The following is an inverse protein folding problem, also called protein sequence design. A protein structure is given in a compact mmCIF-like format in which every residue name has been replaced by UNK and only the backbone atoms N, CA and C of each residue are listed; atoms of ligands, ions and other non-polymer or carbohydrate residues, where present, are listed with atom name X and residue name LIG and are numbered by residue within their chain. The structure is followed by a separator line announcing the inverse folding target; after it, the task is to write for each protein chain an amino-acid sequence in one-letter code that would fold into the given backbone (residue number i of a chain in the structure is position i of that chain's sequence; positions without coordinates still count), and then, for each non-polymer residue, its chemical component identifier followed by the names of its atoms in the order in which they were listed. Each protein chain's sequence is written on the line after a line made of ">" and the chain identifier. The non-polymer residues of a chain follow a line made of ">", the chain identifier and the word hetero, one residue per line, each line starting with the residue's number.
data_IF_782833017831
#
_entry.id   IF_782833017831
#
_cell.length_a   1.000
_cell.length_b   1.000
_cell.length_c   1.000
_cell.angle_alpha   90.00
_cell.angle_beta   90.00
_cell.angle_gamma   90.00
#
_symmetry.space_group_name_H-M   'P 1'
#
loop_
_entity.id
_entity.type
_entity.pdbx_description
1 polymer ?
#
# COMPACT_ATOMS: atom_id res chain seq x y z
N UNK A 1 9.74 -1.87 -3.66
CA UNK A 1 11.05 -2.38 -3.63
C UNK A 1 11.23 -2.61 -2.76
N UNK A 2 12.16 -3.81 -1.62
CA UNK A 2 12.57 -3.73 -0.67
C UNK A 2 13.94 -3.87 -0.93
N UNK A 3 14.66 -3.17 0.71
CA UNK A 3 16.06 -2.81 0.59
C UNK A 3 17.10 -4.03 0.00
N UNK A 4 16.64 -5.26 0.39
CA UNK A 4 17.07 -6.20 -0.11
C UNK A 4 16.79 -6.58 -2.11
N UNK A 5 15.88 -5.40 -2.72
CA UNK A 5 15.91 -5.84 -4.31
C UNK A 5 14.72 -6.84 -4.31
N UNK A 6 13.89 -7.04 -3.59
CA UNK A 6 12.92 -7.54 -3.77
C UNK A 6 11.28 -7.17 -4.54
N UNK A 7 10.93 -7.14 -5.62
CA UNK A 7 9.68 -6.33 -6.19
C UNK A 7 8.89 -6.60 -5.26
N UNK A 8 7.82 -6.29 -4.94
CA UNK A 8 6.33 -6.57 -3.84
C UNK A 8 5.26 -5.74 -4.13
N UNK A 9 4.52 -6.31 -3.76
CA UNK A 9 2.92 -5.16 -3.94
C UNK A 9 3.17 -3.51 -3.46
N UNK A 10 2.67 -2.61 -4.34
CA UNK A 10 2.81 -1.27 -3.30
C UNK A 10 2.25 -1.57 -2.12
N UNK A 11 1.25 -2.06 -1.38
CA UNK A 11 0.96 -2.40 0.01
C UNK A 11 2.00 -2.26 1.27
N UNK A 12 3.23 -2.69 0.90
CA UNK A 12 4.11 -2.83 1.54
C UNK A 12 5.06 -1.18 2.21
N UNK A 13 5.22 -0.95 1.00
CA UNK A 13 5.19 1.01 1.51
C UNK A 13 4.31 1.42 2.25
N UNK A 14 2.58 1.11 2.21
CA UNK A 14 2.13 1.36 3.27
C UNK A 14 2.40 1.01 4.80
N UNK A 15 3.11 -0.14 5.12
CA UNK A 15 3.47 -0.72 6.28
C UNK A 15 4.41 -0.45 6.95
N UNK A 16 5.51 -0.25 5.76
CA UNK A 16 6.48 0.58 6.15
C UNK A 16 6.91 1.71 6.55
N UNK A 17 5.95 2.17 5.91
CA UNK A 17 5.32 4.12 6.85
C UNK A 17 4.85 3.75 8.15
N UNK A 18 3.92 3.28 8.83
CA UNK A 18 3.19 2.96 9.32
C UNK A 18 3.95 2.08 10.42
N UNK A 19 4.77 1.63 10.43
CA UNK A 19 5.65 0.68 11.74
C UNK A 19 6.93 1.49 11.81
N UNK A 20 7.06 1.97 10.69
CA UNK A 20 8.95 2.33 10.84
C UNK A 20 9.93 1.71 10.69
N UNK A 21 9.73 0.33 10.01
CA UNK A 21 10.29 -0.59 9.85
C UNK A 21 10.89 -1.36 8.53
N UNK A 22 12.14 -1.45 8.32
CA UNK A 22 12.57 -1.59 6.63
C UNK A 22 11.87 -3.21 6.68
N UNK A 23 10.52 -3.53 5.64
CA UNK A 23 10.44 -4.85 5.39
C UNK A 23 11.33 -5.78 4.23
N UNK A 24 11.38 -7.46 4.03
CA UNK A 24 12.44 -7.77 3.54
C UNK A 24 11.84 -9.16 2.11
N UNK A 25 11.94 -9.75 1.63
CA UNK A 25 11.82 -10.48 0.67
C UNK A 25 10.89 -11.53 1.66
N UNK A 26 10.61 -11.95 2.46
CA UNK A 26 9.55 -12.85 3.08
C UNK A 26 8.48 -11.75 3.40
N UNK A 27 8.43 -10.50 3.32
CA UNK A 27 7.45 -9.86 4.05
C UNK A 27 5.88 -9.43 2.80
N UNK A 28 6.82 -10.51 1.55
CA UNK A 28 5.62 -10.46 0.38
C UNK A 28 5.52 -11.49 -0.19
N UNK A 29 4.25 -12.67 -0.24
CA UNK A 29 3.94 -13.77 -0.99
C UNK A 29 3.09 -13.70 -1.85
N UNK A 30 3.01 -13.95 -3.18
CA UNK A 30 1.77 -13.94 -3.99
C UNK A 30 1.88 -15.22 -4.51
N UNK A 31 0.24 -15.49 -5.14
CA UNK A 31 0.07 -16.99 -5.33
C UNK A 31 1.05 -17.76 -6.65
N UNK A 32 1.44 -16.19 -7.43
CA UNK A 32 2.53 -17.24 -8.52
C UNK A 32 3.75 -17.33 -7.97
N UNK A 33 4.14 -16.89 -6.60
CA UNK A 33 5.75 -17.42 -6.22
C UNK A 33 5.48 -18.42 -5.65
N UNK A 34 4.36 -18.47 -4.93
CA UNK A 34 4.37 -19.75 -4.18
C UNK A 34 3.71 -21.17 -4.80
N UNK A 35 3.16 -21.03 -6.18
CA UNK A 35 2.87 -22.31 -7.47
C UNK A 35 4.60 -22.57 -7.86
N UNK A 36 5.22 -21.65 -8.06
CA UNK A 36 6.76 -21.16 -8.40
C UNK A 36 7.73 -22.08 -7.63
N UNK A 37 7.82 -21.90 -6.83
CA UNK A 37 8.65 -22.18 -5.76
C UNK A 37 8.16 -23.84 -5.19
N UNK A 38 7.51 -24.26 -5.25
CA UNK A 38 6.59 -25.86 -5.14
C UNK A 38 7.25 -26.25 -6.22
N UNK A 39 6.67 -25.77 -7.32
CA UNK A 39 6.57 -26.60 -9.21
C UNK A 39 8.49 -26.82 -9.54
N UNK A 40 9.10 -25.78 -8.82
CA UNK A 40 10.38 -25.57 -9.13
C UNK A 40 11.40 -26.70 -8.04
N UNK A 41 10.92 -27.09 -6.53
CA UNK A 41 11.21 -28.24 -5.85
C UNK A 41 10.76 -29.28 -6.22
N UNK A 42 9.57 -29.72 -6.84
CA UNK A 42 8.74 -31.13 -7.36
C UNK A 42 9.91 -31.42 -8.23
N UNK A 43 10.29 -30.63 -9.39
CA UNK A 43 11.49 -30.82 -10.71
C UNK A 43 12.63 -30.76 -9.62
N UNK A 44 13.24 -30.37 -9.20
CA UNK A 44 14.30 -30.80 -8.18
C UNK A 44 14.19 -31.82 -7.47
N UNK A 45 13.42 -32.61 -7.70
CA UNK A 45 13.40 -33.85 -6.74
C UNK A 45 12.97 -33.75 -5.20
N UNK A 46 12.67 -32.79 -5.00
CA UNK A 46 13.00 -32.38 -3.38
C UNK A 46 11.32 -33.31 -1.80
N UNK A 47 10.85 -33.63 -3.40
CA UNK A 47 9.33 -34.82 -2.44
C UNK A 47 9.72 -36.10 -3.10
N UNK A 48 10.55 -36.42 -3.47
CA UNK A 48 10.66 -38.05 -3.59
C UNK A 48 9.72 -38.87 -3.98
N UNK A 49 8.79 -37.47 -5.18
CA UNK A 49 8.36 -38.78 -6.25
C UNK A 49 6.66 -39.22 -5.39
N UNK A 50 6.16 -38.24 -4.32
CA UNK A 50 5.62 -37.62 -3.86
C UNK A 50 4.21 -37.25 -4.48
N UNK A 51 3.10 -37.76 -4.57
CA UNK A 51 1.83 -36.17 -4.85
C UNK A 51 2.06 -35.10 -4.56
N UNK A 52 2.47 -33.90 -5.37
CA UNK A 52 2.55 -33.00 -5.08
C UNK A 52 0.40 -32.27 -4.84
N UNK A 53 0.02 -31.96 -3.83
CA UNK A 53 -1.30 -31.43 -3.59
C UNK A 53 -0.89 -29.99 -2.83
N UNK A 54 -2.33 -29.47 -2.77
CA UNK A 54 -2.30 -28.40 -1.66
C UNK A 54 -2.45 -27.91 -0.51
N UNK A 55 -2.35 -29.45 0.09
CA UNK A 55 -2.07 -29.51 1.61
C UNK A 55 -1.26 -30.69 1.52
N UNK A 56 -0.26 -31.39 1.83
CA UNK A 56 0.43 -29.94 2.33
C UNK A 56 1.44 -29.03 1.76
N UNK A 57 2.15 -29.25 0.59
CA UNK A 57 2.88 -28.85 -0.15
C UNK A 57 2.94 -27.07 -0.25
N UNK A 58 1.83 -26.46 -0.45
CA UNK A 58 1.61 -25.37 -0.85
C UNK A 58 1.36 -24.97 0.40
N UNK A 59 0.67 -25.04 1.35
CA UNK A 59 0.70 -24.67 2.87
C UNK A 59 1.58 -24.78 3.61
N UNK A 60 2.49 -25.64 3.78
CA UNK A 60 3.64 -25.56 3.73
C UNK A 60 4.97 -24.25 3.57
N UNK A 61 4.56 -23.97 2.17
CA UNK A 61 5.20 -23.18 1.66
C UNK A 61 5.01 -21.95 1.88
N UNK A 62 3.66 -21.60 2.42
CA UNK A 62 2.94 -20.52 2.74
C UNK A 62 3.37 -20.30 4.46
N UNK A 63 3.29 -20.96 4.81
CA UNK A 63 3.70 -21.34 6.32
C UNK A 63 5.56 -21.20 6.51
N UNK A 64 5.85 -21.35 5.47
CA UNK A 64 7.43 -21.19 5.64
C UNK A 64 7.94 -19.57 5.51
N UNK A 65 6.96 -18.95 4.50
CA UNK A 65 7.50 -17.07 4.82
C UNK A 65 7.18 -17.05 5.68
N UNK A 66 6.13 -16.82 6.75
CA UNK A 66 5.51 -16.62 8.01
C UNK A 66 6.72 -16.88 8.75
N UNK A 67 7.04 -17.91 9.14
CA UNK A 67 8.15 -18.38 9.63
C UNK A 67 9.49 -17.77 9.99
N UNK A 68 9.81 -17.90 8.32
CA UNK A 68 11.20 -17.32 7.87
C UNK A 68 11.31 -15.76 8.16
N UNK A 69 10.26 -15.04 7.88
CA UNK A 69 9.96 -13.56 8.64
C UNK A 69 10.09 -12.98 9.80
N UNK A 70 9.58 -14.31 10.61
CA UNK A 70 9.70 -14.48 12.41
C UNK A 70 10.94 -14.69 12.45
N UNK A 71 12.34 -15.49 12.51
CA UNK A 71 13.60 -16.23 12.38
C UNK A 71 14.10 -14.98 11.75
N UNK A 72 14.12 -14.72 10.75
CA UNK A 72 14.95 -13.30 9.76
C UNK A 72 15.16 -11.99 10.71
N UNK A 73 14.00 -11.79 11.55
CA UNK A 73 13.77 -10.23 11.80
C UNK A 73 13.54 -10.13 13.11
N UNK A 74 13.92 -11.74 13.96
CA UNK A 74 14.01 -11.77 15.20
C UNK A 74 12.28 -10.74 15.93
N UNK A 75 11.15 -10.52 15.48
CA UNK A 75 10.33 -10.27 15.50
C UNK A 75 9.58 -10.61 16.66
N UNK A 76 9.22 -9.98 17.77
CA UNK A 76 8.01 -10.53 18.89
C UNK A 76 7.09 -10.66 18.25
N UNK A 77 6.30 -10.02 17.06
CA UNK A 77 4.97 -10.23 16.93
C UNK A 77 5.34 -9.77 15.40
N UNK A 78 4.51 -11.35 14.89
CA UNK A 78 4.25 -10.94 13.17
C UNK A 78 2.93 -10.67 12.88
N UNK A 79 2.44 -9.18 11.71
CA UNK A 79 1.13 -8.94 11.35
C UNK A 79 1.47 -9.49 9.82
N UNK A 80 0.09 -11.04 9.17
CA UNK A 80 0.35 -11.33 8.48
C UNK A 80 -1.42 -10.91 8.02
N UNK A 81 -0.78 -10.06 6.72
CA UNK A 81 -2.33 -9.73 6.08
C UNK A 81 -2.85 -10.81 4.78
N UNK A 82 -3.92 -11.31 4.35
CA UNK A 82 -4.44 -12.23 3.60
C UNK A 82 -5.60 -11.20 2.93
N UNK A 83 -4.96 -10.75 1.34
CA UNK A 83 -5.46 -10.20 0.31
C UNK A 83 -6.83 -10.91 0.21
N UNK A 84 -7.51 -10.25 -0.81
CA UNK A 84 -8.90 -10.35 -1.30
C UNK A 84 -10.01 -10.76 -0.65
N UNK A 85 -11.22 -10.90 -1.03
CA UNK A 85 -12.64 -11.07 -0.48
C UNK A 85 -12.55 -12.57 0.46
N UNK A 86 -13.01 -12.88 1.83
CA UNK A 86 -13.57 -14.15 2.23
C UNK A 86 -14.38 -14.75 1.34
N UNK A 87 -13.87 -16.43 1.03
CA UNK A 87 -14.32 -17.24 0.29
C UNK A 87 -13.78 -16.87 -1.66
N UNK A 88 -13.14 -16.25 -1.78
CA UNK A 88 -12.37 -16.32 -3.07
C UNK A 88 -11.68 -17.87 -3.28
N UNK A 89 -11.65 -18.05 -4.41
CA UNK A 89 -10.81 -19.26 -4.41
C UNK A 89 -9.54 -18.94 -4.42
N UNK A 90 -8.80 -17.99 -4.63
CA UNK A 90 -7.24 -17.48 -4.48
C UNK A 90 -6.66 -17.94 -3.62
N UNK A 91 -7.81 -17.36 -2.21
CA UNK A 91 -7.18 -17.04 -1.08
C UNK A 91 -7.39 -17.97 -0.24
N UNK A 92 -8.46 -19.61 -0.53
CA UNK A 92 -8.57 -20.72 0.33
C UNK A 92 -6.95 -21.56 0.23
N UNK A 93 -5.50 -21.52 -0.28
CA UNK A 93 -4.49 -22.04 0.32
C UNK A 93 -4.13 -21.42 1.19
N UNK A 94 -4.37 -20.19 1.46
CA UNK A 94 -3.55 -18.85 2.72
C UNK A 94 -4.31 -19.12 3.50
N UNK A 95 -5.81 -18.87 3.81
CA UNK A 95 -6.91 -19.21 5.21
C UNK A 95 -6.51 -20.39 5.27
N UNK A 96 -6.14 -21.40 4.53
CA UNK A 96 -5.94 -23.17 5.30
C UNK A 96 -4.31 -22.80 5.47
N UNK A 97 -3.60 -22.19 5.52
CA UNK A 97 -2.10 -22.20 5.54
C UNK A 97 -2.78 -21.22 7.03
N UNK A 98 -2.64 -19.84 7.55
CA UNK A 98 -3.21 -19.55 8.38
C UNK A 98 -3.70 -20.10 9.35
N UNK A 99 -4.96 -20.89 9.31
CA UNK A 99 -5.95 -22.49 10.20
C UNK A 99 -4.76 -23.04 10.65
N UNK A 100 -3.77 -23.59 9.59
CA UNK A 100 -3.01 -24.48 10.34
C UNK A 100 -1.15 -23.66 11.29
N UNK A 101 -1.44 -22.72 11.14
CA UNK A 101 -0.62 -21.85 11.80
C UNK A 101 -0.92 -21.45 13.31
N UNK A 102 -2.35 -21.50 13.39
CA UNK A 102 -2.91 -21.49 14.54
C UNK A 102 -3.21 -22.53 15.23
N UNK A 103 -3.33 -23.73 14.54
CA UNK A 103 -3.14 -24.89 15.38
C UNK A 103 -1.38 -25.61 15.64
N UNK A 104 -0.28 -25.07 15.15
CA UNK A 104 0.52 -25.21 15.51
C UNK A 104 1.33 -24.37 16.34
N UNK A 105 1.21 -23.52 16.45
CA UNK A 105 1.56 -22.12 17.37
C UNK A 105 0.40 -22.16 18.55
N UNK A 106 -0.92 -22.65 18.46
CA UNK A 106 -1.60 -22.49 19.60
C UNK A 106 -2.37 -21.13 19.22
N UNK A 107 -3.42 -21.76 20.18
CA UNK A 107 -5.02 -20.25 19.90
C UNK A 107 -4.33 -19.56 20.41
N UNK A 108 -3.65 -19.13 21.76
CA UNK A 108 -2.83 -17.51 22.55
C UNK A 108 -2.18 -17.13 22.04
N UNK A 109 -0.97 -17.72 20.97
CA UNK A 109 -0.18 -17.21 20.38
C UNK A 109 -0.50 -16.78 18.82
N UNK A 110 -1.76 -16.53 18.91
CA UNK A 110 -2.60 -16.33 17.69
C UNK A 110 -3.89 -15.36 17.62
N UNK A 111 -3.96 -14.11 17.00
CA UNK A 111 -5.02 -13.36 17.21
C UNK A 111 -5.49 -13.24 15.63
N UNK A 112 -6.77 -13.38 15.09
CA UNK A 112 -7.32 -13.46 13.95
C UNK A 112 -8.77 -12.63 13.96
N UNK A 113 -7.84 -11.22 12.90
CA UNK A 113 -8.54 -9.98 13.08
C UNK A 113 -9.79 -9.90 11.35
N UNK A 114 -10.66 -10.33 11.43
CA UNK A 114 -11.41 -10.33 10.18
C UNK A 114 -11.86 -8.59 10.32
N UNK A 115 -11.73 -7.99 9.08
CA UNK A 115 -11.82 -7.20 8.46
C UNK A 115 -13.51 -7.62 7.55
N UNK A 116 -14.15 -6.57 7.96
CA UNK A 116 -15.64 -6.71 6.82
C UNK A 116 -16.52 -5.16 6.56
N UNK A 117 -16.48 -5.27 5.17
CA UNK A 117 -17.41 -3.89 4.82
C UNK A 117 -18.72 -3.82 5.82
N UNK A 118 -19.41 -2.87 6.14
CA UNK A 118 -21.15 -2.63 6.68
C UNK A 118 -21.26 -1.79 5.89
N UNK A 119 -22.00 -1.63 4.80
CA UNK A 119 -22.47 -0.98 3.41
C UNK A 119 -23.68 -0.21 4.25
N UNK A 120 -23.63 1.45 3.88
CA UNK A 120 -24.76 2.41 3.85
C UNK A 120 -25.36 2.26 3.03
N UNK A 121 -26.77 1.80 3.26
CA UNK A 121 -28.09 2.28 1.99
C UNK A 121 -28.69 3.26 1.77
N UNK A 122 -28.62 4.04 1.50
CA UNK A 122 -29.24 5.16 1.23
C UNK A 122 -30.74 5.53 1.07
N UNK A 123 -31.22 4.04 0.04
CA UNK A 123 -32.65 4.01 -0.04
C UNK A 123 -33.52 3.90 1.53
N UNK A 124 -32.68 3.26 2.49
CA UNK A 124 -32.99 2.88 3.41
C UNK A 124 -32.71 3.41 4.59
N UNK A 125 -31.53 4.13 4.27
CA UNK A 125 -30.77 5.37 5.65
C UNK A 125 -30.77 4.57 6.87
N UNK A 126 -29.66 3.62 6.13
CA UNK A 126 -29.35 2.57 7.79
C UNK A 126 -27.79 1.66 7.09
N UNK A 127 -27.17 1.47 7.90
CA UNK A 127 -25.93 0.25 7.71
C UNK A 127 -26.77 -0.82 7.59
N UNK A 128 -26.32 -1.79 7.12
CA UNK A 128 -26.52 -3.26 6.78
C UNK A 128 -25.67 -4.17 7.43
N UNK A 129 -25.66 -4.99 8.39
CA UNK A 129 -25.03 -5.74 9.12
C UNK A 129 -24.93 -7.22 8.31
N UNK A 130 -25.83 -7.33 7.32
CA UNK A 130 -25.29 -9.10 7.02
C UNK A 130 -24.72 -9.14 6.08
N UNK A 131 -23.89 -8.23 5.22
CA UNK A 131 -22.73 -8.38 4.32
C UNK A 131 -21.81 -8.70 5.94
N UNK A 132 -21.45 -8.12 6.61
CA UNK A 132 -20.35 -8.69 7.80
C UNK A 132 -20.69 -9.77 8.40
N UNK A 133 -21.88 -10.32 8.70
CA UNK A 133 -22.62 -11.70 9.24
C UNK A 133 -22.06 -12.28 8.23
N UNK A 134 -22.64 -12.67 6.69
CA UNK A 134 -22.09 -13.68 5.75
C UNK A 134 -20.67 -14.05 5.71
N UNK A 135 -19.61 -12.73 5.55
CA UNK A 135 -18.70 -12.74 5.55
C UNK A 135 -17.30 -13.90 7.12
N UNK A 136 -17.88 -13.05 8.16
CA UNK A 136 -17.50 -14.06 9.07
C UNK A 136 -17.88 -15.71 9.07
N UNK A 137 -18.90 -16.28 8.68
CA UNK A 137 -19.80 -17.20 8.41
C UNK A 137 -18.82 -18.12 7.27
N UNK A 138 -18.64 -17.49 6.36
CA UNK A 138 -17.92 -18.04 5.46
C UNK A 138 -16.68 -18.63 6.14
N UNK A 139 -15.89 -17.52 6.56
CA UNK A 139 -14.49 -17.55 7.17
C UNK A 139 -14.46 -18.88 8.59
N UNK A 140 -15.47 -18.63 9.48
CA UNK A 140 -15.47 -19.88 10.08
C UNK A 140 -15.85 -20.91 9.87
N UNK A 141 -16.66 -21.48 8.57
CA UNK A 141 -17.09 -22.46 7.41
C UNK A 141 -15.57 -23.09 7.45
N UNK A 142 -14.23 -21.98 6.60
CA UNK A 142 -12.99 -22.62 6.57
C UNK A 142 -12.28 -22.69 8.11
N UNK A 143 -12.59 -22.93 9.28
CA UNK A 143 -12.58 -23.13 10.62
C UNK A 143 -11.57 -22.42 11.11
N UNK A 144 -11.91 -20.86 10.86
CA UNK A 144 -10.99 -20.11 11.09
C UNK A 144 -12.11 -18.83 11.98
N UNK A 145 -11.80 -18.88 13.27
CA UNK A 145 -12.83 -18.28 14.19
C UNK A 145 -12.08 -17.02 14.52
N UNK A 146 -12.33 -15.93 13.56
CA UNK A 146 -11.77 -14.46 14.52
C UNK A 146 -12.21 -14.29 15.79
N UNK A 147 -10.97 -13.96 16.28
CA UNK A 147 -11.06 -13.35 17.60
C UNK A 147 -11.28 -11.69 17.37
N UNK A 148 -11.34 -10.62 17.13
CA UNK A 148 -11.33 -9.26 16.15
C UNK A 148 -11.90 -9.31 15.02
N UNK A 149 -13.16 -8.60 15.11
CA UNK A 149 -13.81 -8.11 13.68
C UNK A 149 -14.16 -6.55 13.54
N UNK A 150 -13.15 -5.95 12.64
CA UNK A 150 -13.34 -4.36 12.26
C UNK A 150 -14.58 -4.21 11.42
N UNK A 151 -15.36 -3.22 11.64
CA UNK A 151 -16.76 -3.08 10.78
C UNK A 151 -15.58 -1.91 10.02
N UNK A 152 -15.55 -1.79 8.74
CA UNK A 152 -15.21 -0.77 7.99
C UNK A 152 -16.52 -0.30 7.16
N UNK A 153 -16.69 0.94 7.60
CA UNK A 153 -17.95 2.49 7.03
C UNK A 153 -17.58 3.50 6.86
N UNK A 154 -18.37 4.42 6.03
CA UNK A 154 -18.15 5.66 5.90
C UNK A 154 -18.69 6.18 7.13
N UNK A 155 -19.15 5.95 7.99
CA UNK A 155 -19.89 6.47 9.12
C UNK A 155 -19.80 5.54 10.13
N UNK A 156 -20.15 6.30 11.20
CA UNK A 156 -20.28 4.90 12.91
C UNK A 156 -21.41 4.41 12.56
N UNK A 157 -21.88 2.94 12.58
CA UNK A 157 -22.54 2.11 12.60
C UNK A 157 -23.57 1.85 13.86
N UNK A 158 -23.66 2.99 14.57
CA UNK A 158 -23.91 2.86 16.28
C UNK A 158 -24.06 0.95 16.82
N UNK A 159 -24.52 1.39 18.11
CA UNK A 159 -24.47 -0.19 19.26
C UNK A 159 -24.88 -0.76 19.06
N UNK A 160 -26.52 -0.91 18.43
CA UNK A 160 -27.38 -2.09 18.01
C UNK A 160 -26.32 -2.42 16.75
N UNK A 161 -25.96 -2.35 15.62
CA UNK A 161 -25.58 -3.17 14.90
C UNK A 161 -24.08 -3.15 15.61
N UNK A 162 -23.34 -3.00 16.05
CA UNK A 162 -22.10 -3.48 16.96
C UNK A 162 -22.59 -4.89 17.43
N UNK A 163 -23.55 -4.82 18.61
CA UNK A 163 -24.40 -5.76 19.12
C UNK A 163 -24.57 -7.00 18.46
N UNK A 164 -25.61 -6.65 17.44
CA UNK A 164 -25.77 -8.12 16.30
C UNK A 164 -24.51 -8.55 15.95
N UNK A 165 -23.43 -7.88 15.25
CA UNK A 165 -22.84 -8.56 14.95
C UNK A 165 -21.94 -9.50 15.78
N UNK A 166 -21.74 -8.87 17.12
CA UNK A 166 -21.40 -9.40 18.21
C UNK A 166 -21.63 -11.09 18.44
N UNK A 167 -23.10 -11.09 18.47
CA UNK A 167 -23.93 -12.01 18.82
C UNK A 167 -24.14 -13.21 17.72
N UNK A 168 -24.15 -12.53 16.59
CA UNK A 168 -24.42 -13.71 15.37
C UNK A 168 -22.61 -14.05 14.78
N UNK A 169 -21.83 -13.17 15.36
CA UNK A 169 -20.67 -13.73 15.15
C UNK A 169 -19.59 -14.18 16.18
N UNK A 170 -20.41 -14.47 17.22
CA UNK A 170 -19.83 -15.16 18.57
C UNK A 170 -18.49 -14.72 19.08
N UNK A 171 -18.50 -13.68 18.72
CA UNK A 171 -17.36 -12.52 18.95
C UNK A 171 -17.48 -11.84 20.41
N UNK A 172 -16.66 -11.22 21.16
CA UNK A 172 -17.79 -10.53 22.61
C UNK A 172 -17.40 -8.61 22.05
N UNK A 173 -18.49 -8.17 22.82
CA UNK A 173 -18.50 -6.77 22.11
C UNK A 173 -17.73 -5.61 22.14
N UNK A 174 -16.37 -5.73 23.26
CA UNK A 174 -15.19 -5.18 23.06
C UNK A 174 -14.71 -5.50 21.84
N UNK A 175 -14.75 -6.90 21.25
CA UNK A 175 -13.72 -6.81 19.81
C UNK A 175 -14.69 -6.58 18.64
N UNK A 176 -15.76 -6.13 18.59
CA UNK A 176 -15.83 -5.75 17.82
C UNK A 176 -15.88 -4.08 17.72
N UNK A 177 -15.12 -3.57 16.74
CA UNK A 177 -14.37 -2.27 16.33
C UNK A 177 -14.57 -1.77 14.97
N UNK A 178 -15.14 -0.06 15.12
CA UNK A 178 -15.12 0.54 13.94
C UNK A 178 -13.88 0.95 13.77
N UNK A 179 -13.53 1.22 12.18
CA UNK A 179 -13.05 1.56 11.18
C UNK A 179 -13.93 2.33 10.18
N UNK A 180 -13.33 4.11 10.27
CA UNK A 180 -14.63 4.63 9.92
C UNK A 180 -13.54 5.03 8.64
N UNK A 181 -13.99 5.94 7.53
CA UNK A 181 -13.36 6.56 6.62
C UNK A 181 -12.97 8.28 7.08
N UNK A 182 -11.76 8.15 7.29
CA UNK A 182 -11.09 9.48 7.80
C UNK A 182 -10.68 10.44 6.91
N UNK A 183 -10.61 11.96 7.02
CA UNK A 183 -10.12 12.85 6.14
C UNK A 183 -8.22 12.44 5.92
N UNK A 184 -7.64 11.95 6.15
CA UNK A 184 -6.52 11.45 6.31
C UNK A 184 -6.40 10.17 7.03
N UNK A 185 -5.44 9.30 5.74
CA UNK A 185 -5.45 7.76 6.76
C UNK A 185 -4.56 7.81 7.68
N UNK A 186 -3.66 8.91 7.95
CA UNK A 186 -2.92 8.90 9.26
C UNK A 186 -3.60 8.79 10.46
N UNK A 187 -4.78 9.34 10.48
CA UNK A 187 -5.54 9.48 11.63
C UNK A 187 -5.82 7.95 12.11
N UNK A 188 -6.17 7.04 10.96
CA UNK A 188 -7.17 5.68 11.48
C UNK A 188 -6.20 4.91 12.69
N UNK A 189 -4.75 4.98 13.23
CA UNK A 189 -4.11 4.54 14.26
C UNK A 189 -4.84 5.33 15.90
N UNK A 190 -4.93 6.09 15.44
CA UNK A 190 -5.86 7.54 17.04
C UNK A 190 -7.24 6.75 17.00
N UNK A 191 -7.84 6.54 15.75
CA UNK A 191 -9.00 6.04 15.51
C UNK A 191 -9.27 4.74 16.63
N UNK A 192 -8.54 3.88 15.97
CA UNK A 192 -8.45 2.48 16.30
C UNK A 192 -8.15 2.06 17.47
N UNK A 193 -6.92 2.98 18.04
CA UNK A 193 -6.91 2.99 19.58
C UNK A 193 -8.14 3.57 20.34
N UNK A 194 -8.73 5.07 19.93
CA UNK A 194 -9.47 5.32 20.64
C UNK A 194 -11.19 4.33 20.71
N UNK A 195 -11.18 3.26 19.76
CA UNK A 195 -11.90 2.35 19.65
C UNK A 195 -11.35 0.95 20.57
N UNK A 196 -10.43 0.96 20.97
CA UNK A 196 -9.81 -0.18 21.80
C UNK A 196 -8.90 -1.32 20.76
N UNK A 197 -8.68 -0.69 20.09
CA UNK A 197 -8.10 -2.06 19.21
C UNK A 197 -6.94 -2.92 20.05
N UNK A 198 -5.62 -2.08 20.51
CA UNK A 198 -4.61 -2.36 20.64
C UNK A 198 -4.73 -2.91 21.82
N UNK A 199 -5.77 -2.30 22.99
CA UNK A 199 -6.19 -3.31 24.60
C UNK A 199 -6.67 -4.40 24.10
N UNK A 200 -7.64 -4.36 23.17
CA UNK A 200 -7.87 -6.24 22.78
C UNK A 200 -7.13 -7.02 22.35
N UNK A 201 -5.99 -6.23 21.53
CA UNK A 201 -5.07 -7.65 21.22
C UNK A 201 -4.11 -7.50 21.61
N UNK A 202 -3.76 -6.59 22.68
CA UNK A 202 -2.61 -6.88 23.90
C UNK A 202 -3.19 -7.81 24.93
N UNK A 203 -4.39 -7.82 25.20
CA UNK A 203 -5.24 -8.81 26.08
C UNK A 203 -5.28 -10.24 25.75
N UNK A 204 -5.41 -10.34 24.28
CA UNK A 204 -5.63 -11.68 23.52
C UNK A 204 -4.36 -12.44 23.22
N UNK A 205 -3.34 -11.42 23.35
CA UNK A 205 -2.23 -11.82 22.93
C UNK A 205 -1.30 -12.08 24.14
N UNK A 206 -1.72 -12.20 25.36
CA UNK A 206 -1.26 -11.92 26.82
C UNK A 206 0.29 -11.23 26.44
N UNK A 207 0.35 -9.94 25.91
CA UNK A 207 1.46 -9.06 25.95
C UNK A 207 1.95 -8.23 26.97
N UNK A 208 3.21 -8.19 27.71
CA UNK A 208 3.30 -7.22 28.83
C UNK A 208 4.38 -6.68 28.16
N UNK A 209 3.82 -4.93 27.64
CA UNK A 209 3.99 -3.81 27.23
C UNK A 209 3.26 -3.18 27.75
N UNK A 210 4.01 -1.74 27.78
CA UNK A 210 3.12 -0.59 28.19
C UNK A 210 1.98 0.19 27.64
N UNK A 211 1.03 0.61 27.88
CA UNK A 211 0.52 1.55 27.29
C UNK A 211 1.00 1.73 25.96
N UNK A 212 0.40 2.42 24.77
CA UNK A 212 0.51 2.85 23.73
C UNK A 212 0.71 4.28 24.09
N UNK A 213 1.81 5.09 23.53
CA UNK A 213 2.29 6.42 23.63
C UNK A 213 2.32 6.99 22.09
N UNK A 214 1.15 7.66 21.50
CA UNK A 214 0.93 8.55 20.02
C UNK A 214 1.19 9.91 20.31
N UNK A 215 2.11 10.16 21.59
CA UNK A 215 2.13 11.66 21.56
C UNK A 215 2.42 12.05 19.91
N UNK A 216 3.77 11.57 19.82
CA UNK A 216 4.45 11.62 18.69
C UNK A 216 3.47 11.66 17.33
N UNK A 217 2.74 10.55 16.79
CA UNK A 217 1.57 10.63 16.07
C UNK A 217 0.93 11.02 16.19
N UNK A 218 -0.07 11.86 17.30
CA UNK A 218 -1.30 12.84 17.27
C UNK A 218 -0.02 14.59 16.41
N UNK A 219 1.02 14.52 17.03
CA UNK A 219 1.79 15.73 16.59
C UNK A 219 1.65 15.50 14.69
N UNK A 220 1.91 14.49 14.17
CA UNK A 220 1.44 14.68 13.02
C UNK A 220 0.61 14.79 11.99
N UNK A 221 -0.30 13.99 12.83
CA UNK A 221 -1.65 14.23 12.47
C UNK A 221 -2.30 15.58 12.89
N UNK A 222 -1.74 16.47 13.93
CA UNK A 222 -1.96 17.91 14.13
C UNK A 222 -1.37 18.80 13.19
N UNK A 223 -0.21 18.23 12.40
CA UNK A 223 0.33 19.21 11.20
C UNK A 223 -0.46 18.91 10.54
N UNK A 224 -0.59 17.90 9.85
CA UNK A 224 -1.54 17.81 8.58
C UNK A 224 -2.89 18.38 8.52
N UNK A 225 -3.37 18.60 9.95
CA UNK A 225 -4.92 19.33 10.30
C UNK A 225 -4.59 20.80 9.89
N UNK A 226 -3.48 21.16 10.48
CA UNK A 226 -3.49 22.54 10.67
C UNK A 226 -2.52 23.24 9.17
N UNK A 227 -2.11 22.71 8.68
CA UNK A 227 -1.52 23.42 6.89
C UNK A 227 -2.18 24.50 6.52
N UNK A 228 -1.42 26.08 6.12
CA UNK A 228 -2.26 27.43 6.08
C UNK A 228 -2.13 27.51 4.66
N UNK A 229 -0.87 26.78 3.98
CA UNK A 229 -0.32 27.05 2.30
C UNK A 229 -0.66 26.24 1.71
N UNK A 230 -0.67 25.88 0.36
CA UNK A 230 -0.86 24.85 -0.80
C UNK A 230 0.06 25.50 -1.52
N UNK A 231 0.28 24.12 -2.22
CA UNK A 231 1.47 24.23 -3.35
C UNK A 231 0.92 22.97 -4.30
N UNK A 232 1.09 23.67 -5.53
CA UNK A 232 0.61 23.07 -6.69
C UNK A 232 1.44 22.38 -7.60
N UNK A 233 1.76 20.99 -7.55
CA UNK A 233 3.09 20.21 -8.23
C UNK A 233 2.70 19.89 -9.78
N UNK A 234 3.14 20.08 -10.49
CA UNK A 234 2.39 18.93 -11.93
C UNK A 234 3.94 18.17 -11.88
N UNK A 235 2.97 16.56 -11.81
CA UNK A 235 3.61 15.37 -12.01
C UNK A 235 3.61 14.82 -13.52
N UNK A 236 4.56 14.85 -14.38
CA UNK A 236 4.54 14.45 -15.68
C UNK A 236 5.21 13.23 -15.84
N UNK A 237 4.47 12.11 -16.16
CA UNK A 237 4.69 11.01 -16.42
C UNK A 237 4.09 10.21 -17.27
N UNK A 238 4.18 8.85 -17.98
CA UNK A 238 3.71 8.21 -18.53
C UNK A 238 2.45 7.28 -18.50
N UNK A 239 2.15 7.20 -17.21
CA UNK A 239 1.35 6.50 -16.27
C UNK A 239 0.18 6.75 -15.30
N UNK A 240 0.27 8.45 -15.77
CA UNK A 240 -1.03 9.30 -14.85
C UNK A 240 -2.13 9.17 -15.14
N UNK A 241 -2.67 8.08 -15.73
CA UNK A 241 -4.07 7.44 -15.75
C UNK A 241 -4.47 6.54 -14.30
N UNK A 242 -3.49 5.76 -13.73
CA UNK A 242 -2.97 4.85 -12.55
C UNK A 242 -2.11 5.73 -11.75
N UNK A 243 -2.38 6.26 -10.81
CA UNK A 243 -1.85 7.32 -9.75
C UNK A 243 -0.99 6.55 -9.07
N UNK A 244 -1.56 4.92 -8.43
CA UNK A 244 -1.10 3.66 -8.14
C UNK A 244 0.61 4.00 -8.37
N UNK A 245 0.60 4.02 -9.69
CA UNK A 245 1.84 4.34 -10.82
C UNK A 245 3.04 4.95 -9.60
N UNK A 246 3.05 5.84 -9.28
CA UNK A 246 2.93 7.00 -8.30
C UNK A 246 3.74 7.03 -7.09
N UNK A 247 2.89 5.93 -6.44
CA UNK A 247 1.99 5.95 -5.05
C UNK A 247 3.32 6.73 -4.43
N UNK A 248 4.60 5.96 -4.18
CA UNK A 248 6.11 6.73 -3.16
C UNK A 248 5.85 8.16 -3.26
N UNK A 249 5.76 8.42 -5.03
CA UNK A 249 6.12 9.61 -5.46
C UNK A 249 5.26 11.17 -5.05
N UNK A 250 3.99 10.49 -4.54
CA UNK A 250 2.62 11.23 -4.50
C UNK A 250 3.03 11.19 -2.82
N UNK A 251 3.13 10.32 -2.37
CA UNK A 251 3.79 10.08 -0.53
C UNK A 251 4.55 10.77 -0.34
N UNK A 252 5.69 11.16 -0.75
CA UNK A 252 6.85 12.00 -0.28
C UNK A 252 6.78 13.58 -0.90
N UNK A 253 5.47 13.43 -1.68
CA UNK A 253 5.02 15.10 -1.75
C UNK A 253 4.40 15.42 -0.54
N UNK A 254 3.60 14.28 -0.32
CA UNK A 254 2.27 14.99 0.86
C UNK A 254 3.51 15.20 1.88
N UNK A 255 4.40 14.12 2.62
CA UNK A 255 5.19 14.51 3.36
C UNK A 255 5.88 15.73 3.71
N UNK A 256 6.81 15.69 2.32
CA UNK A 256 7.11 17.11 2.42
C UNK A 256 6.05 18.42 3.07
N UNK A 257 4.83 18.09 2.36
CA UNK A 257 3.97 19.05 2.48
C UNK A 257 3.75 19.53 3.89
N UNK A 258 3.58 18.15 4.81
CA UNK A 258 3.38 18.17 6.02
C UNK A 258 4.52 18.94 6.88
N UNK A 259 5.75 19.06 6.61
CA UNK A 259 6.77 19.41 7.25
C UNK A 259 6.83 20.83 6.82
N UNK A 260 6.58 21.29 5.92
CA UNK A 260 6.64 22.52 5.23
C UNK A 260 5.25 23.92 5.25
N UNK A 261 4.22 23.13 6.30
CA UNK A 261 3.30 23.72 6.37
C UNK A 261 2.25 23.96 4.70
N UNK A 262 2.52 23.16 4.16
CA UNK A 262 1.89 23.09 2.55
C UNK A 262 1.19 22.06 2.31
N UNK A 263 -0.29 22.07 2.09
CA UNK A 263 -1.05 21.22 1.62
C UNK A 263 -1.08 21.13 -0.13
N UNK A 264 0.00 19.88 -0.42
CA UNK A 264 0.17 19.77 -1.53
C UNK A 264 -1.17 19.73 -2.89
N UNK A 265 -0.92 19.94 -4.01
CA UNK A 265 -1.98 19.54 -4.55
C UNK A 265 -1.61 18.98 -6.48
N UNK A 266 -1.54 17.70 -6.20
CA UNK A 266 -0.96 16.98 -7.91
C UNK A 266 -1.82 17.45 -9.06
N UNK A 267 -1.18 17.97 -9.82
CA UNK A 267 -1.38 18.33 -11.03
C UNK A 267 -0.82 17.03 -11.92
N UNK A 268 -1.78 15.67 -12.50
CA UNK A 268 -1.17 14.61 -13.04
C UNK A 268 -1.37 15.07 -14.43
N UNK A 269 -0.15 15.32 -15.41
CA UNK A 269 0.31 15.63 -16.55
C UNK A 269 0.82 14.55 -17.38
N UNK A 270 0.00 14.03 -18.20
CA UNK A 270 -0.02 13.05 -19.56
C UNK A 270 1.19 13.42 -20.46
N UNK A 271 2.42 13.36 -20.34
CA UNK A 271 3.77 13.60 -21.08
C UNK A 271 3.42 14.08 -22.62
N UNK A 272 2.00 13.16 -23.28
CA UNK A 272 2.17 13.04 -24.94
C UNK A 272 1.29 14.85 -24.90
N UNK A 273 0.32 15.04 -23.91
CA UNK A 273 -0.07 16.46 -24.05
C UNK A 273 0.82 17.45 -24.13
N UNK A 274 2.09 16.97 -23.71
CA UNK A 274 2.81 18.34 -23.77
C UNK A 274 3.52 18.55 -24.97
N UNK A 275 2.86 18.80 -26.35
CA UNK A 275 3.11 18.67 -27.56
C UNK A 275 3.97 19.93 -27.91
N UNK A 276 4.12 20.99 -27.60
CA UNK A 276 4.13 22.48 -28.08
C UNK A 276 4.97 23.23 -26.60
N UNK A 277 5.43 24.55 -26.27
CA UNK A 277 5.96 25.68 -25.25
C UNK A 277 4.52 26.06 -24.68
N UNK A 278 3.72 26.12 -26.05
CA UNK A 278 2.11 26.61 -25.62
C UNK A 278 1.71 25.27 -24.78
N UNK A 279 1.28 24.16 -25.40
CA UNK A 279 0.28 23.77 -24.42
C UNK A 279 1.10 23.31 -23.18
N UNK A 280 2.22 23.66 -22.98
CA UNK A 280 3.27 23.41 -21.34
C UNK A 280 2.88 24.85 -20.83
N UNK A 281 2.81 26.08 -21.23
CA UNK A 281 2.43 27.47 -20.87
C UNK A 281 0.42 27.36 -20.12
N UNK A 282 -0.23 26.68 -21.07
CA UNK A 282 -1.53 26.19 -20.79
C UNK A 282 -2.25 25.51 -19.70
N UNK A 283 -0.84 24.33 -19.74
CA UNK A 283 -1.03 23.48 -18.34
C UNK A 283 -0.47 23.39 -17.27
N UNK A 284 0.55 24.37 -17.87
CA UNK A 284 1.13 24.85 -15.99
C UNK A 284 0.73 26.08 -15.62
N UNK A 285 -0.19 27.19 -16.11
CA UNK A 285 -0.14 27.71 -15.35
C UNK A 285 -0.44 28.48 -14.04
N UNK A 286 -0.74 27.18 -13.78
CA UNK A 286 -0.84 27.68 -12.11
C UNK A 286 -0.54 26.82 -11.13
N UNK A 287 1.06 26.47 -11.85
CA UNK A 287 1.63 25.33 -11.32
C UNK A 287 2.77 26.04 -10.27
N UNK A 288 3.35 25.70 -9.38
CA UNK A 288 4.19 25.71 -8.23
C UNK A 288 6.31 25.62 -8.97
N UNK A 289 5.80 23.98 -9.12
CA UNK A 289 7.23 23.29 -9.73
C UNK A 289 6.31 21.72 -10.16
N UNK A 290 7.56 21.80 -10.95
CA UNK A 290 7.52 20.39 -12.14
C UNK A 290 8.01 18.92 -11.37
N UNK A 291 7.67 17.85 -11.37
CA UNK A 291 8.35 16.28 -11.12
C UNK A 291 8.03 15.45 -12.32
N UNK A 292 9.31 15.36 -13.02
CA UNK A 292 9.26 14.13 -13.75
C UNK A 292 9.96 13.21 -13.03
N UNK A 293 9.20 11.63 -13.25
CA UNK A 293 9.28 10.37 -11.92
C UNK A 293 10.19 9.58 -13.32
N UNK A 294 10.51 8.60 -12.85
CA UNK A 294 11.12 7.45 -13.28
C UNK A 294 10.22 6.80 -14.20
N UNK A 295 10.37 5.77 -15.69
CA UNK A 295 9.80 5.23 -16.27
C UNK A 295 10.71 4.71 -17.61
N UNK A 296 9.78 3.61 -18.13
CA UNK A 296 10.76 2.83 -18.78
C UNK A 296 10.29 3.25 -20.61
N UNK A 297 10.83 3.06 -21.51
CA UNK A 297 10.44 3.30 -23.33
C UNK A 297 10.90 4.45 -23.37
N UNK A 298 10.59 4.52 -24.41
CA UNK A 298 10.57 6.09 -25.38
C UNK A 298 9.32 7.03 -25.47
N UNK A 299 8.00 6.18 -25.32
CA UNK A 299 6.77 7.03 -24.93
C UNK A 299 6.58 8.12 -24.63
N UNK A 300 6.63 9.34 -24.93
CA UNK A 300 6.78 10.61 -23.77
C UNK A 300 7.29 11.38 -23.43
N UNK A 301 8.56 10.87 -24.14
CA UNK A 301 9.66 11.45 -23.88
C UNK A 301 10.28 12.97 -24.11
N UNK A 302 9.43 13.22 -25.56
CA UNK A 302 10.11 14.83 -25.84
C UNK A 302 9.10 15.69 -25.57
N UNK A 303 7.65 15.30 -25.04
CA UNK A 303 6.65 16.08 -24.23
C UNK A 303 7.68 16.15 -22.92
N UNK A 304 8.25 15.22 -22.13
CA UNK A 304 9.31 15.98 -20.78
C UNK A 304 10.08 16.50 -21.41
N UNK A 305 10.47 16.41 -21.88
CA UNK A 305 11.50 17.35 -22.58
C UNK A 305 11.14 18.38 -22.87
N UNK A 306 9.93 18.78 -23.25
CA UNK A 306 8.85 20.16 -23.37
C UNK A 306 9.25 20.78 -22.09
N UNK A 307 8.36 19.71 -20.75
CA UNK A 307 8.14 20.21 -19.77
C UNK A 307 9.37 20.97 -19.03
N UNK A 308 11.10 20.26 -18.98
CA UNK A 308 11.79 20.83 -18.44
C UNK A 308 12.45 21.73 -18.91
N UNK A 309 12.41 21.76 -20.68
CA UNK A 309 12.46 23.47 -21.71
C UNK A 309 11.64 24.20 -20.80
N UNK A 310 10.21 24.32 -20.64
CA UNK A 310 9.15 25.60 -19.72
C UNK A 310 9.73 25.86 -18.76
N UNK A 311 10.35 24.74 -17.85
CA UNK A 311 10.81 24.76 -16.42
C UNK A 311 11.98 25.74 -16.48
N UNK A 312 12.73 25.42 -17.09
CA UNK A 312 14.46 26.08 -17.20
C UNK A 312 13.96 27.88 -17.69
N UNK A 313 12.92 27.91 -19.20
CA UNK A 313 13.13 28.99 -19.51
C UNK A 313 12.19 30.36 -18.65
N UNK A 314 10.98 29.57 -17.90
CA UNK A 314 10.70 30.22 -16.90
C UNK A 314 10.86 30.24 -15.19
N UNK A 315 12.23 29.35 -15.09
CA UNK A 315 12.70 29.68 -13.56
C UNK A 315 11.56 28.49 -12.66
N UNK A 316 10.78 27.71 -13.30
CA UNK A 316 10.16 26.84 -12.22
C UNK A 316 10.80 26.18 -11.50
N UNK A 317 10.77 25.77 -10.60
CA UNK A 317 11.42 24.41 -9.91
C UNK A 317 11.29 23.28 -10.57
N UNK A 318 12.39 22.86 -10.97
CA UNK A 318 11.97 21.13 -11.90
C UNK A 318 12.58 20.08 -11.15
N UNK A 319 12.37 18.89 -10.64
CA UNK A 319 12.78 17.72 -10.32
C UNK A 319 12.47 16.72 -10.68
N UNK A 320 13.83 15.68 -11.52
CA UNK A 320 14.05 14.94 -12.26
C UNK A 320 14.24 13.71 -11.59
N UNK A 321 13.65 12.58 -11.87
CA UNK A 321 14.18 11.15 -10.87
C UNK A 321 14.33 10.42 -12.04
N UNK A 322 15.45 10.11 -12.06
CA UNK A 322 15.82 8.59 -13.04
C UNK A 322 15.91 9.07 -14.24
N UNK A 323 14.47 8.70 -14.88
CA UNK A 323 14.44 9.15 -16.22
C UNK A 323 14.07 10.77 -16.48
N UNK A 324 13.59 11.40 -15.60
CA UNK A 324 13.36 12.62 -15.32
C UNK A 324 14.48 13.36 -15.33
N UNK A 325 15.48 12.80 -14.73
CA UNK A 325 17.26 13.42 -14.57
C UNK A 325 17.69 13.45 -15.99
N UNK A 326 17.68 11.99 -16.50
CA UNK A 326 18.40 12.10 -18.05
C UNK A 326 17.73 13.33 -18.80
N UNK A 327 16.14 13.06 -18.95
CA UNK A 327 15.11 14.18 -19.85
C UNK A 327 15.72 15.77 -19.32
N UNK A 328 16.27 15.86 -18.51
CA UNK A 328 16.96 17.77 -17.71
C UNK A 328 18.00 17.66 -18.64
N UNK A 329 19.11 16.46 -18.59
CA UNK A 329 20.42 16.50 -18.97
C UNK A 329 20.56 16.64 -20.65
N UNK A 330 19.65 15.68 -21.49
CA UNK A 330 18.89 16.02 -22.72
C UNK A 330 18.43 17.52 -23.36
N UNK A 331 17.87 17.78 -22.54
CA UNK A 331 16.90 18.54 -22.60
C UNK A 331 17.76 20.31 -22.76
N UNK A 332 19.01 20.19 -21.92
CA UNK A 332 20.17 21.05 -21.61
C UNK A 332 20.91 20.79 -22.72
N UNK A 333 21.62 19.47 -23.05
CA UNK A 333 22.03 19.18 -24.49
C UNK A 333 22.00 19.59 -25.47
N UNK A 334 20.66 19.65 -25.58
CA UNK A 334 19.69 20.09 -27.05
C UNK A 334 19.80 21.34 -27.00
N UNK A 335 18.91 22.11 -26.13
CA UNK A 335 18.61 23.18 -26.22
C UNK A 335 19.45 24.18 -25.64
N UNK A 336 20.80 23.83 -25.27
CA UNK A 336 21.62 25.52 -24.68
C UNK A 336 22.98 25.05 -25.02
N UNK A 337 23.22 23.56 -25.40
CA UNK A 337 24.41 23.52 -25.79
C UNK A 337 25.04 22.88 -27.02
N UNK A 338 23.46 23.15 -28.15
CA UNK A 338 22.96 22.94 -29.17
C UNK A 338 23.64 21.84 -29.84
N UNK A 339 23.93 20.52 -29.03
CA UNK A 339 23.53 18.92 -29.62
C UNK A 339 22.52 18.35 -29.80
N UNK A 340 22.00 18.97 -30.99
CA UNK A 340 20.20 18.24 -31.66
C UNK A 340 20.39 17.31 -30.98
N UNK A 341 21.00 15.92 -31.70
CA UNK A 341 20.74 14.56 -31.79
C UNK A 341 20.94 13.79 -30.46
N UNK A 342 21.04 14.86 -28.89
CA UNK A 342 21.62 14.08 -27.98
C UNK A 342 20.16 13.63 -27.59
N UNK A 343 20.84 12.37 -26.54
CA UNK A 343 19.67 11.33 -26.14
C UNK A 343 20.17 10.25 -25.26
N UNK A 344 19.76 9.73 -24.49
CA UNK A 344 19.76 8.61 -23.76
C UNK A 344 20.61 7.21 -24.91
N UNK A 345 20.93 6.72 -23.85
CA UNK A 345 21.78 5.37 -24.80
C UNK A 345 20.73 4.21 -24.47
N UNK A 346 19.66 4.51 -23.33
CA UNK A 346 18.75 3.55 -23.59
C UNK A 346 17.65 3.56 -24.41
N UNK A 347 17.40 5.46 -25.20
CA UNK A 347 16.77 5.17 -25.94
C UNK A 347 17.38 4.89 -27.81
N UNK A 348 18.58 5.38 -27.71
CA UNK A 348 19.78 5.91 -28.69
C UNK A 348 20.49 5.44 -28.12
N UNK A 349 20.92 4.18 -28.23
CA UNK A 349 22.30 3.61 -28.15
C UNK A 349 23.46 3.52 -29.42
N UNK A 350 22.81 3.65 -30.65
CA UNK A 350 23.98 4.18 -31.60
C UNK A 350 24.02 5.98 -31.70
N UNK A 351 23.61 6.33 -30.79
CA UNK A 351 23.63 8.15 -31.03
C UNK A 351 25.07 8.50 -30.34
N UNK A 352 25.68 9.44 -31.32
CA UNK A 352 26.90 10.36 -30.84
C UNK A 352 26.95 11.16 -29.62
N UNK A 353 25.98 11.66 -29.51
CA UNK A 353 25.59 12.61 -27.88
C UNK A 353 24.77 11.63 -26.67
#
# INVERSE_FOLDING_TARGET
>A
MTDDGTETDLDLGHYERFIDENLNKYSNLTTGKVYWNVLNKERQGAYLGQTVQIIPHITNEIKSYIYNLASSTEADVVITEIGGTTGDIESQPFLEAIRQVGLEQGRDNCCYIHVVLVPYISGSDEYKSKPAQHSVKELQGMGVNPDIIILRADGSVGGDIRRKISTFCNVKPECVIENLTMPSLYQCPLMLHTNGLDDVVVEKLKLDVPPADLTEWKQVVSRIATRSKTCSIALVGKYVKLHDAYLSVMESLYHAGFENDSQVEIRWVESEDLTDQNACKEIFADVDGIIVPGGFGDRGIEGMIQAAQYARENRMPYFGICLGMQIMVMEYARNVLGYADANSSEFAPEGQH
#
